data_IF_323021298912
#
_entry.id   IF_323021298912
#
_cell.length_a   1.000
_cell.length_b   1.000
_cell.length_c   1.000
_cell.angle_alpha   90.00
_cell.angle_beta   90.00
_cell.angle_gamma   90.00
#
_symmetry.space_group_name_H-M   'P 1'
#
loop_
_entity.id
_entity.type
_entity.pdbx_description
1 polymer ?
#
# COMPACT_ATOMS: atom_id res chain seq x y z
N UNK A 1 27.16 8.06 41.58
CA UNK A 1 26.76 7.04 41.14
C UNK A 1 25.84 6.86 40.07
N UNK A 2 24.53 7.40 40.07
CA UNK A 2 23.93 7.62 39.27
C UNK A 2 23.29 8.54 38.15
N UNK A 3 24.05 9.03 38.06
CA UNK A 3 24.58 10.36 36.94
C UNK A 3 24.72 8.64 35.96
N UNK A 4 25.91 8.03 35.84
CA UNK A 4 26.52 7.37 34.90
C UNK A 4 25.37 6.54 34.40
N UNK A 5 24.40 5.92 35.19
CA UNK A 5 23.62 5.07 34.30
C UNK A 5 22.57 5.65 34.08
N UNK A 6 22.36 6.82 33.94
CA UNK A 6 21.30 7.76 32.93
C UNK A 6 21.59 7.77 31.69
N UNK A 7 23.01 7.77 31.71
CA UNK A 7 23.52 8.67 29.95
C UNK A 7 24.30 7.45 29.70
N UNK A 8 23.99 6.32 30.00
CA UNK A 8 24.23 4.71 29.70
C UNK A 8 22.94 4.36 28.95
N UNK A 9 21.38 5.06 29.80
CA UNK A 9 20.35 4.11 29.14
C UNK A 9 19.48 4.92 27.72
N UNK A 10 19.88 6.81 27.97
CA UNK A 10 19.77 7.19 26.91
C UNK A 10 20.51 6.84 25.50
N UNK A 11 21.68 6.55 25.87
CA UNK A 11 22.71 6.39 24.79
C UNK A 11 22.09 4.94 23.90
N UNK A 12 21.98 4.05 25.11
CA UNK A 12 21.24 2.54 24.16
C UNK A 12 19.82 2.49 23.34
N UNK A 13 19.35 3.90 24.53
CA UNK A 13 17.95 4.42 23.54
C UNK A 13 18.02 4.60 22.33
N UNK A 14 18.74 5.41 21.94
CA UNK A 14 18.94 6.57 20.75
C UNK A 14 19.78 5.51 20.17
N UNK A 15 20.47 4.67 19.92
CA UNK A 15 20.85 3.22 19.68
C UNK A 15 19.95 2.07 18.96
N UNK A 16 19.10 2.05 19.30
CA UNK A 16 18.07 1.69 19.21
C UNK A 16 17.23 2.08 18.27
N UNK A 17 16.39 3.65 18.31
CA UNK A 17 15.55 4.22 17.94
C UNK A 17 16.15 4.66 16.14
N UNK A 18 17.56 4.97 16.07
CA UNK A 18 17.78 5.15 14.63
C UNK A 18 17.76 3.51 13.28
N UNK A 19 17.81 2.70 14.05
CA UNK A 19 17.62 0.92 13.11
C UNK A 19 16.30 1.24 12.97
N UNK A 20 15.49 1.30 14.03
CA UNK A 20 13.97 1.03 13.61
C UNK A 20 13.19 2.48 13.14
N UNK A 21 13.46 3.64 13.30
CA UNK A 21 13.47 4.67 12.36
C UNK A 21 13.99 4.18 10.66
N UNK A 22 15.09 3.73 10.24
CA UNK A 22 15.65 3.59 9.21
C UNK A 22 14.63 2.12 8.77
N UNK A 23 14.50 1.00 9.55
CA UNK A 23 14.10 -0.28 8.65
C UNK A 23 12.58 0.05 8.98
N UNK A 24 11.82 0.56 9.91
CA UNK A 24 9.76 1.05 9.80
C UNK A 24 10.31 2.17 8.30
N UNK A 25 11.13 3.13 7.78
CA UNK A 25 10.94 3.79 7.01
C UNK A 25 11.00 2.89 5.05
N UNK A 26 12.14 2.03 5.56
CA UNK A 26 12.36 0.88 4.63
C UNK A 26 11.25 0.37 4.56
N UNK A 27 10.55 -0.15 5.07
CA UNK A 27 9.41 -1.33 5.16
C UNK A 27 8.39 -0.22 4.60
N UNK A 28 7.93 0.52 5.08
CA UNK A 28 6.97 1.63 4.68
C UNK A 28 7.16 2.13 2.53
N UNK A 29 8.42 2.12 2.50
CA UNK A 29 8.70 2.06 1.38
C UNK A 29 8.86 1.20 0.53
N UNK A 30 9.03 -0.17 0.92
CA UNK A 30 9.01 -1.27 0.22
C UNK A 30 7.67 -1.58 0.20
N UNK A 31 6.52 -1.40 0.96
CA UNK A 31 4.92 -1.52 0.36
C UNK A 31 4.47 -0.03 0.13
N UNK A 32 5.01 0.96 -0.17
CA UNK A 32 4.81 1.66 -1.31
C UNK A 32 5.29 1.31 -2.56
N UNK A 33 6.30 0.65 -2.64
CA UNK A 33 6.94 -0.25 -4.00
C UNK A 33 6.10 -1.26 -4.17
N UNK A 34 5.30 -2.02 -3.41
CA UNK A 34 4.28 -3.34 -4.04
C UNK A 34 3.10 -2.94 -4.11
N UNK A 35 2.71 -1.70 -4.04
CA UNK A 35 1.83 -0.90 -4.89
C UNK A 35 1.47 -0.29 -5.96
N UNK A 36 2.90 0.13 -6.26
CA UNK A 36 3.19 0.36 -7.58
C UNK A 36 3.18 -1.17 -8.22
N UNK A 37 3.92 -1.67 -8.36
CA UNK A 37 4.08 -3.13 -8.81
C UNK A 37 2.71 -3.48 -8.74
N UNK A 38 1.59 -3.38 -7.93
CA UNK A 38 0.27 -4.49 -8.05
C UNK A 38 -0.30 -3.49 -9.00
N UNK A 39 -0.33 -2.09 -8.90
CA UNK A 39 -1.16 -1.29 -10.02
C UNK A 39 -0.12 -1.57 -11.51
N UNK A 40 0.72 -1.66 -11.81
CA UNK A 40 1.05 -1.50 -13.01
C UNK A 40 0.87 -2.97 -13.53
N UNK A 41 0.79 -4.45 -12.84
CA UNK A 41 0.61 -5.63 -13.19
C UNK A 41 -1.30 -5.51 -13.52
N UNK A 42 -1.65 -4.56 -12.45
CA UNK A 42 -3.52 -4.74 -12.39
C UNK A 42 -3.52 -4.02 -14.04
N UNK A 43 -2.75 -2.87 -14.55
CA UNK A 43 -3.19 -1.95 -15.47
C UNK A 43 -2.50 -2.67 -16.72
N UNK A 44 -1.68 -3.91 -16.95
CA UNK A 44 -1.14 -4.76 -17.82
C UNK A 44 -2.31 -5.51 -18.24
N UNK A 45 -3.03 -6.60 -16.78
CA UNK A 45 -3.92 -7.20 -17.29
C UNK A 45 -5.54 -6.75 -18.03
N UNK A 46 -5.58 -5.40 -17.65
CA UNK A 46 -6.93 -4.65 -18.13
C UNK A 46 -6.27 -4.35 -20.03
N UNK A 47 -5.11 -4.39 -20.32
CA UNK A 47 -4.97 -4.43 -21.77
C UNK A 47 -4.67 -5.29 -22.60
N UNK A 48 -3.82 -6.80 -22.17
CA UNK A 48 -3.66 -7.85 -22.71
C UNK A 48 -3.58 -8.86 -21.80
N UNK A 49 -4.81 -9.00 -20.77
CA UNK A 49 -5.69 -10.02 -20.15
C UNK A 49 -6.57 -10.33 -20.48
N UNK A 50 -6.63 -11.97 -20.40
CA UNK A 50 -8.05 -12.59 -20.76
C UNK A 50 -9.24 -12.31 -19.44
N UNK A 51 -8.86 -12.05 -18.64
CA UNK A 51 -9.86 -11.40 -17.30
C UNK A 51 -10.16 -10.26 -17.32
N UNK A 52 -11.09 -10.06 -16.24
CA UNK A 52 -10.96 -8.40 -16.00
C UNK A 52 -10.24 -7.63 -15.09
N UNK A 53 -9.75 -8.79 -13.96
CA UNK A 53 -8.80 -8.24 -13.36
C UNK A 53 -8.39 -9.84 -12.29
N UNK A 54 -6.84 -9.64 -11.52
CA UNK A 54 -5.94 -10.88 -11.13
C UNK A 54 -7.66 -11.57 -10.17
N UNK A 55 -7.55 -12.50 -10.54
CA UNK A 55 -9.13 -13.67 -9.88
C UNK A 55 -10.22 -13.51 -9.82
N UNK A 56 -10.62 -12.35 -11.31
CA UNK A 56 -11.73 -12.42 -11.89
C UNK A 56 -11.69 -12.38 -13.23
N UNK A 57 -12.19 -13.83 -13.93
CA UNK A 57 -11.91 -14.31 -15.38
C UNK A 57 -13.93 -13.51 -15.82
N UNK A 58 -14.66 -13.59 -15.50
CA UNK A 58 -16.25 -13.64 -15.71
C UNK A 58 -16.73 -12.47 -14.78
N UNK A 59 -17.60 -11.73 -15.34
CA UNK A 59 -18.57 -11.21 -14.85
C UNK A 59 -19.87 -11.65 -15.36
N UNK A 60 -21.02 -11.95 -14.55
CA UNK A 60 -22.21 -12.54 -14.37
C UNK A 60 -22.39 -13.91 -15.51
N UNK A 61 -20.77 -14.55 -15.20
CA UNK A 61 -20.33 -15.64 -16.35
C UNK A 61 -20.11 -15.94 -17.83
N UNK A 62 -19.86 -14.08 -17.64
CA UNK A 62 -19.93 -13.67 -19.09
C UNK A 62 -18.13 -13.32 -18.92
N UNK A 63 -17.08 -13.38 -20.40
CA UNK A 63 -15.76 -12.90 -20.30
C UNK A 63 -16.02 -11.18 -20.77
N UNK A 64 -14.89 -10.57 -20.64
CA UNK A 64 -14.70 -9.65 -21.20
C UNK A 64 -15.20 -9.46 -23.14
N UNK A 65 -15.11 -10.13 -23.68
CA UNK A 65 -15.35 -10.54 -25.21
C UNK A 65 -16.56 -10.77 -25.06
N UNK A 66 -17.79 -10.95 -24.69
CA UNK A 66 -18.79 -11.46 -25.16
C UNK A 66 -19.93 -10.22 -24.14
N UNK A 67 -19.39 -8.92 -23.82
CA UNK A 67 -19.74 -7.88 -23.24
C UNK A 67 -20.08 -7.10 -24.04
N UNK A 68 -21.23 -5.79 -24.18
CA UNK A 68 -21.25 -4.96 -24.95
C UNK A 68 -20.47 -4.22 -24.70
N UNK A 69 -19.38 -3.77 -26.14
CA UNK A 69 -18.41 -3.13 -26.40
C UNK A 69 -18.26 -1.67 -25.80
N UNK A 70 -19.32 -1.08 -25.25
CA UNK A 70 -19.27 0.53 -24.63
C UNK A 70 -19.15 -0.02 -23.23
N UNK A 71 -20.21 -1.03 -22.60
CA UNK A 71 -19.71 -1.53 -21.13
C UNK A 71 -18.19 -1.98 -20.78
N UNK A 72 -17.58 -3.09 -21.84
CA UNK A 72 -16.32 -3.55 -21.90
C UNK A 72 -15.53 -1.90 -21.60
N UNK A 73 -15.30 -1.33 -22.40
CA UNK A 73 -14.91 0.26 -22.61
C UNK A 73 -14.82 1.01 -21.10
N UNK A 74 -15.89 1.12 -20.79
CA UNK A 74 -16.09 1.55 -19.74
C UNK A 74 -15.31 1.04 -18.26
N UNK A 75 -15.69 -0.24 -18.60
CA UNK A 75 -15.18 -0.95 -17.31
C UNK A 75 -13.02 -0.81 -17.47
N UNK A 76 -12.75 -1.05 -18.71
CA UNK A 76 -11.19 -0.54 -19.37
C UNK A 76 -10.83 0.38 -18.73
N UNK A 77 -11.77 1.54 -18.72
CA UNK A 77 -11.44 2.62 -18.58
C UNK A 77 -11.45 3.00 -16.66
N UNK A 78 -12.27 2.70 -16.01
CA UNK A 78 -12.64 2.24 -14.98
C UNK A 78 -11.13 1.61 -14.17
N UNK A 79 -10.70 0.35 -14.63
CA UNK A 79 -9.21 -0.02 -14.44
C UNK A 79 -8.33 0.96 -14.70
N UNK A 80 -7.87 1.25 -15.59
CA UNK A 80 -6.97 2.07 -16.07
C UNK A 80 -7.09 3.30 -14.92
N UNK A 81 -7.79 4.20 -14.60
CA UNK A 81 -8.06 5.10 -13.20
C UNK A 81 -7.80 4.26 -12.17
N UNK A 82 -8.28 3.68 -11.59
CA UNK A 82 -7.64 2.78 -10.64
C UNK A 82 -6.40 2.67 -10.35
N UNK A 83 -5.56 1.84 -11.46
CA UNK A 83 -4.48 1.47 -11.94
C UNK A 83 -3.72 2.56 -11.52
N UNK A 84 -3.83 3.77 -11.94
CA UNK A 84 -2.60 5.08 -11.83
C UNK A 84 -2.83 5.57 -10.42
N UNK A 85 -4.39 5.30 -9.79
CA UNK A 85 -4.85 5.88 -7.98
C UNK A 85 -3.74 4.83 -7.52
N UNK A 86 -3.79 3.76 -7.60
CA UNK A 86 -2.87 2.68 -6.97
C UNK A 86 -1.49 2.90 -7.28
N UNK A 87 -0.84 2.92 -8.30
CA UNK A 87 0.57 3.75 -8.60
C UNK A 87 0.64 4.77 -7.84
N UNK A 88 0.21 5.79 -7.86
CA UNK A 88 0.42 7.54 -7.28
C UNK A 88 0.31 7.07 -5.89
N UNK A 89 -0.75 6.67 -5.68
CA UNK A 89 -0.08 6.09 -3.83
C UNK A 89 1.00 5.11 -3.89
N UNK A 90 1.29 4.14 -4.35
CA UNK A 90 2.59 3.87 -4.24
C UNK A 90 3.92 4.42 -4.19
N UNK A 91 3.97 5.34 -5.26
CA UNK A 91 4.57 6.45 -5.69
C UNK A 91 5.02 7.72 -4.25
N UNK A 92 3.60 8.33 -4.10
CA UNK A 92 3.71 9.04 -3.07
C UNK A 92 4.18 8.42 -1.34
N UNK A 93 3.52 7.43 -0.89
CA UNK A 93 3.90 6.39 0.30
C UNK A 93 5.63 5.83 0.00
N UNK A 94 6.05 5.60 -1.07
CA UNK A 94 7.46 5.90 -1.48
C UNK A 94 8.41 6.59 -1.11
N UNK A 95 8.14 8.00 -2.12
CA UNK A 95 8.72 8.92 -1.74
C UNK A 95 8.94 9.37 -0.67
N UNK A 96 7.37 9.84 0.46
CA UNK A 96 7.24 10.18 1.58
C UNK A 96 8.20 9.79 2.40
N UNK A 97 7.86 8.17 2.32
CA UNK A 97 8.87 7.13 3.99
C UNK A 97 10.22 7.28 3.17
N UNK A 98 10.67 6.99 1.92
CA UNK A 98 12.31 6.80 1.47
C UNK A 98 13.06 8.35 2.18
N UNK A 99 12.16 10.10 1.55
CA UNK A 99 12.87 10.62 2.42
C UNK A 99 12.23 11.52 3.24
N UNK A 100 11.36 11.51 3.29
CA UNK A 100 10.44 12.20 4.74
C UNK A 100 10.68 11.38 6.46
N UNK A 101 10.24 10.30 5.90
CA UNK A 101 9.90 9.43 7.43
C UNK A 101 11.61 9.57 7.45
N UNK A 102 12.53 8.75 7.11
CA UNK A 102 14.16 9.29 7.14
C UNK A 102 14.74 10.13 7.93
N UNK A 103 14.08 11.33 7.35
CA UNK A 103 14.65 12.55 7.90
C UNK A 103 13.72 12.92 9.57
N UNK A 104 12.69 11.99 9.98
CA UNK A 104 12.24 12.32 11.06
C UNK A 104 11.08 13.21 10.65
N UNK A 105 10.76 13.44 9.73
CA UNK A 105 9.72 14.15 9.58
C UNK A 105 8.08 13.63 9.58
N UNK A 106 7.31 14.38 10.41
CA UNK A 106 6.42 13.76 11.15
C UNK A 106 5.44 14.11 10.29
N UNK A 107 4.95 15.27 9.25
CA UNK A 107 4.30 15.90 8.54
C UNK A 107 4.12 14.68 7.56
N UNK A 108 5.58 14.28 6.74
CA UNK A 108 5.61 13.10 5.74
C UNK A 108 5.04 11.83 6.42
N UNK A 109 5.49 11.32 7.64
CA UNK A 109 5.17 9.98 8.25
C UNK A 109 3.84 10.07 8.23
N UNK A 110 2.79 11.38 8.85
CA UNK A 110 1.43 11.19 9.13
C UNK A 110 0.92 11.38 7.54
N UNK A 111 1.19 11.69 6.99
CA UNK A 111 0.45 12.15 5.13
C UNK A 111 1.03 10.00 4.34
N UNK A 112 2.11 10.14 4.38
CA UNK A 112 2.41 8.87 4.16
C UNK A 112 0.94 7.58 4.40
N UNK A 113 0.97 7.63 5.94
CA UNK A 113 -0.16 6.74 6.56
C UNK A 113 -1.70 7.32 6.13
N UNK A 114 -2.00 8.79 5.96
CA UNK A 114 -3.00 9.15 5.84
C UNK A 114 -3.09 8.76 4.23
N UNK A 115 -2.46 8.96 2.99
CA UNK A 115 -2.42 8.40 1.78
C UNK A 115 -3.15 7.05 1.83
N UNK A 116 -2.33 6.03 2.63
CA UNK A 116 -2.32 4.80 2.88
C UNK A 116 -3.97 4.70 2.98
N UNK A 117 -4.27 4.77 4.27
CA UNK A 117 -5.82 4.83 4.67
C UNK A 117 -7.09 5.29 4.29
N UNK A 118 -6.84 6.60 3.38
CA UNK A 118 -7.65 6.71 2.63
C UNK A 118 -7.64 5.98 1.28
N UNK A 119 -6.91 5.64 0.60
CA UNK A 119 -6.76 4.43 -0.47
C UNK A 119 -7.93 3.44 0.10
N UNK A 120 -7.24 2.82 1.20
CA UNK A 120 -7.30 1.20 1.40
C UNK A 120 -9.01 1.31 2.21
N UNK A 121 -9.33 2.36 2.81
CA UNK A 121 -10.64 2.34 3.81
C UNK A 121 -11.65 2.66 2.64
N UNK A 122 -11.42 3.22 1.81
CA UNK A 122 -12.90 3.58 1.24
C UNK A 122 -12.68 2.36 -0.20
N UNK A 123 -11.61 1.62 -0.14
CA UNK A 123 -11.71 0.48 -2.00
C UNK A 123 -12.27 -0.74 -1.06
N UNK A 124 -11.56 -1.15 0.57
CA UNK A 124 -12.12 -2.60 1.17
C UNK A 124 -13.17 -2.93 0.86
N UNK A 125 -13.98 -2.14 1.32
CA UNK A 125 -15.67 -2.55 2.20
C UNK A 125 -16.09 -2.78 0.74
N UNK A 126 -15.46 -2.97 -0.41
CA UNK A 126 -16.35 -3.04 -1.51
C UNK A 126 -16.75 -4.72 -1.76
N UNK A 127 -15.31 -5.59 -1.41
CA UNK A 127 -15.19 -6.77 -1.60
C UNK A 127 -15.62 -7.32 -0.70
N UNK A 128 -16.45 -6.80 0.30
CA UNK A 128 -17.29 -7.46 1.34
C UNK A 128 -18.79 -6.92 1.06
N UNK A 129 -19.28 -6.19 0.37
CA UNK A 129 -20.87 -5.41 0.67
C UNK A 129 -21.76 -5.80 -0.69
N UNK A 130 -21.47 -7.40 -0.64
CA UNK A 130 -22.04 -7.30 -2.43
C UNK A 130 -22.27 -8.60 -2.80
N UNK A 131 -21.46 -9.71 -2.22
CA UNK A 131 -21.38 -10.99 -2.93
C UNK A 131 -21.74 -10.88 -4.69
N UNK A 132 -21.44 -10.00 -5.34
CA UNK A 132 -22.26 -9.26 -6.20
C UNK A 132 -21.23 -9.99 -7.81
N UNK A 133 -19.99 -10.19 -7.86
CA UNK A 133 -19.22 -11.15 -8.92
C UNK A 133 -18.23 -11.86 -7.76
N UNK A 134 -17.89 -13.41 -8.55
CA UNK A 134 -17.18 -14.55 -7.98
C UNK A 134 -16.00 -13.77 -8.08
N UNK A 135 -14.65 -13.48 -7.05
CA UNK A 135 -13.37 -13.43 -7.54
C UNK A 135 -12.59 -14.23 -6.76
N UNK A 136 -11.75 -14.69 -6.95
CA UNK A 136 -10.51 -15.40 -6.04
C UNK A 136 -9.95 -14.58 -4.98
N UNK A 137 -10.25 -14.32 -3.82
CA UNK A 137 -9.73 -13.55 -2.94
C UNK A 137 -8.34 -13.85 -2.16
N UNK A 138 -7.55 -14.83 -2.50
CA UNK A 138 -6.16 -15.05 -2.30
C UNK A 138 -5.08 -14.49 -3.18
N UNK A 139 -5.74 -14.86 -4.53
CA UNK A 139 -4.86 -13.80 -6.12
C UNK A 139 -5.25 -12.22 -6.01
N UNK A 140 -6.66 -11.97 -5.78
CA UNK A 140 -6.81 -10.57 -6.05
C UNK A 140 -6.41 -10.25 -4.68
N UNK A 141 -6.81 -10.36 -3.45
CA UNK A 141 -6.81 -9.40 -2.38
C UNK A 141 -5.32 -9.79 -1.37
N UNK A 142 -4.80 -11.04 -1.87
CA UNK A 142 -3.31 -11.50 -0.91
C UNK A 142 -2.42 -10.37 -0.88
N UNK A 143 -2.00 -10.17 -2.30
CA UNK A 143 -0.88 -9.12 -2.39
C UNK A 143 -1.28 -7.73 -1.64
N UNK A 144 -2.20 -7.11 -2.06
CA UNK A 144 -2.97 -6.03 -0.75
C UNK A 144 -2.99 -6.20 0.36
N UNK A 145 -3.25 -7.18 0.92
CA UNK A 145 -2.92 -7.54 2.13
C UNK A 145 -1.53 -7.62 2.77
N UNK A 146 -0.42 -8.62 2.42
CA UNK A 146 0.50 -8.68 2.20
C UNK A 146 1.36 -7.42 2.53
N UNK A 147 1.04 -5.80 1.58
CA UNK A 147 1.96 -5.01 1.10
C UNK A 147 1.15 -4.04 2.64
N UNK A 148 -0.35 -3.90 3.00
CA UNK A 148 -0.80 -3.36 4.10
C UNK A 148 0.07 -3.98 5.24
N UNK A 149 0.33 -5.12 5.74
CA UNK A 149 1.24 -5.84 6.67
C UNK A 149 2.29 -5.00 7.27
N UNK A 150 3.41 -5.17 5.74
CA UNK A 150 4.15 -4.94 5.59
C UNK A 150 4.73 -3.25 5.75
N UNK A 151 3.65 -1.80 5.60
CA UNK A 151 3.17 -1.07 5.95
C UNK A 151 3.17 -0.86 7.23
N UNK A 152 2.26 -1.28 7.94
CA UNK A 152 1.86 -1.05 9.08
C UNK A 152 3.06 -1.51 10.27
N UNK A 153 3.49 -2.90 9.90
CA UNK A 153 5.06 -2.80 10.87
C UNK A 153 5.77 -1.85 10.51
N UNK A 154 6.28 -1.53 9.52
CA UNK A 154 7.31 -0.28 9.19
C UNK A 154 6.86 0.98 9.73
N UNK A 155 5.54 1.24 10.08
CA UNK A 155 5.01 2.60 10.52
C UNK A 155 5.30 2.27 12.00
N UNK A 156 4.65 1.13 12.89
CA UNK A 156 4.95 0.61 14.19
C UNK A 156 6.55 1.06 14.51
N UNK A 157 7.40 0.81 13.72
CA UNK A 157 8.70 0.34 13.68
C UNK A 157 9.18 2.28 13.92
N UNK A 158 8.70 3.35 12.82
CA UNK A 158 9.63 4.40 12.49
C UNK A 158 9.03 5.41 13.90
N UNK A 159 7.72 4.76 14.55
CA UNK A 159 7.21 6.13 15.14
C UNK A 159 8.17 6.64 15.99
N UNK A 160 8.50 5.64 17.10
CA UNK A 160 9.36 6.19 17.87
C UNK A 160 10.45 7.65 17.58
N UNK A 161 10.99 6.84 16.05
CA UNK A 161 12.12 7.90 15.95
C UNK A 161 11.90 9.23 15.09
N UNK A 162 10.33 9.26 14.57
CA UNK A 162 9.85 10.13 14.23
C UNK A 162 9.29 10.86 15.19
N UNK A 163 8.58 11.03 16.32
CA UNK A 163 8.43 11.50 17.89
C UNK A 163 9.64 11.82 18.22
N UNK A 164 10.79 11.62 18.38
CA UNK A 164 12.12 12.10 18.88
C UNK A 164 12.95 13.06 17.93
N UNK A 165 12.22 13.87 17.11
CA UNK A 165 12.62 15.03 16.55
C UNK A 165 12.63 16.36 16.61
#
# INVERSE_FOLDING_TARGET
>A
MTMNHTVADEREEQAQIEPQLRNGALLMALAGIAFVVYGVVFLAMNFVGDGFELGVSTLGGMTSAELDPTVAYYISHLHVATAAFIISTGIAITGLSWYGVRQRLTWAWATAIVTAVVGLALALPMHWTGNAFSHDWVTHLGPIYLATIVFIVGVVLSYRGVRTA
#
